data_IF_570113272261
#
_entry.id   IF_570113272261
#
_cell.length_a   1.000
_cell.length_b   1.000
_cell.length_c   1.000
_cell.angle_alpha   90.00
_cell.angle_beta   90.00
_cell.angle_gamma   90.00
#
_symmetry.space_group_name_H-M   'P 1'
#
loop_
_entity.id
_entity.type
_entity.pdbx_description
1 polymer ?
#
# COMPACT_ATOMS: atom_id res chain seq x y z
N UNK A 1 -9.69 -4.62 3.24
CA UNK A 1 -8.64 -4.25 3.69
C UNK A 1 -7.56 -3.71 2.92
N UNK A 2 -6.50 -3.02 3.19
CA UNK A 2 -5.71 -2.43 3.04
C UNK A 2 -4.60 -3.23 2.04
N UNK A 3 -4.50 -4.21 2.30
CA UNK A 3 -3.98 -5.31 1.83
C UNK A 3 -4.11 -5.48 0.23
N UNK A 4 -5.34 -5.97 0.38
CA UNK A 4 -6.55 -6.05 -0.59
C UNK A 4 -6.82 -5.34 -1.40
N UNK A 5 -5.62 -3.91 -1.30
CA UNK A 5 -5.91 -2.97 -2.60
C UNK A 5 -4.57 -2.80 -2.92
N UNK A 6 -3.35 -3.69 -2.97
CA UNK A 6 -2.14 -3.54 -3.60
C UNK A 6 -2.17 -3.73 -5.25
N UNK A 7 -2.17 -2.56 -5.36
CA UNK A 7 -1.63 -3.13 -7.07
C UNK A 7 -0.38 -4.15 -7.46
N UNK A 8 -0.76 -5.35 -8.58
CA UNK A 8 0.56 -5.72 -8.64
C UNK A 8 1.71 -5.77 -9.62
N UNK A 9 1.04 -5.25 -10.32
CA UNK A 9 1.77 -4.03 -11.29
C UNK A 9 2.76 -2.90 -10.52
N UNK A 10 2.13 -2.27 -10.17
CA UNK A 10 2.76 -1.27 -9.69
C UNK A 10 3.68 -1.54 -8.22
N UNK A 11 3.33 -2.30 -7.51
CA UNK A 11 4.26 -3.15 -6.82
C UNK A 11 5.74 -3.58 -7.23
N UNK A 12 5.76 -4.07 -8.74
CA UNK A 12 6.66 -4.34 -9.22
C UNK A 12 7.41 -3.78 -9.99
N UNK A 13 6.63 -2.48 -10.64
CA UNK A 13 7.59 -1.41 -10.93
C UNK A 13 8.86 -0.85 -9.52
N UNK A 14 7.93 -0.80 -8.76
CA UNK A 14 8.67 0.05 -7.34
C UNK A 14 9.32 -1.37 -6.78
N UNK A 15 9.42 -2.56 -7.19
CA UNK A 15 10.42 -3.10 -6.50
C UNK A 15 11.65 -2.71 -7.53
N UNK A 16 11.29 -2.73 -9.27
CA UNK A 16 12.48 -2.42 -9.66
C UNK A 16 12.97 -0.86 -9.72
N UNK A 17 12.34 -0.08 -9.63
CA UNK A 17 12.80 1.43 -9.17
C UNK A 17 13.26 1.12 -7.52
N UNK A 18 13.23 0.47 -6.71
CA UNK A 18 14.22 0.37 -5.46
C UNK A 18 15.47 -0.92 -5.64
N UNK A 19 15.75 -1.36 -7.09
CA UNK A 19 17.04 -1.58 -7.64
C UNK A 19 17.14 -2.89 -7.15
N UNK A 20 15.78 -3.75 -6.64
CA UNK A 20 15.48 -5.14 -6.67
C UNK A 20 16.16 -6.15 -7.69
N UNK A 21 17.03 -7.15 -7.71
CA UNK A 21 17.70 -8.07 -9.01
C UNK A 21 16.48 -8.43 -10.39
N UNK A 22 16.52 -8.98 -10.84
CA UNK A 22 15.35 -10.09 -12.01
C UNK A 22 15.04 -11.33 -11.03
N UNK A 23 15.87 -11.79 -10.33
CA UNK A 23 15.51 -13.04 -9.60
C UNK A 23 14.61 -12.94 -8.41
N UNK A 24 14.94 -11.90 -8.11
CA UNK A 24 13.79 -11.30 -6.68
C UNK A 24 12.72 -10.73 -7.06
N UNK A 25 12.35 -9.94 -8.61
CA UNK A 25 11.36 -9.67 -9.04
C UNK A 25 10.30 -10.56 -9.56
N UNK A 26 11.01 -11.87 -10.23
CA UNK A 26 10.11 -12.90 -11.13
C UNK A 26 9.56 -13.74 -9.78
N UNK A 27 10.15 -13.90 -8.49
CA UNK A 27 10.24 -14.92 -7.17
C UNK A 27 8.46 -13.40 -6.67
N UNK A 28 8.97 -12.56 -6.99
CA UNK A 28 7.89 -12.05 -5.91
C UNK A 28 6.51 -11.73 -6.76
N UNK A 29 6.43 -11.78 -8.25
CA UNK A 29 5.86 -11.97 -9.50
C UNK A 29 5.14 -13.27 -9.50
N UNK A 30 5.79 -14.01 -9.30
CA UNK A 30 5.10 -15.52 -9.39
C UNK A 30 4.39 -15.85 -8.41
N UNK A 31 5.32 -15.48 -6.94
CA UNK A 31 3.98 -15.64 -5.71
C UNK A 31 2.65 -14.59 -5.56
N UNK A 32 2.76 -13.31 -6.32
CA UNK A 32 1.56 -12.81 -6.72
C UNK A 32 0.70 -13.19 -7.89
N UNK A 33 0.99 -13.77 -8.73
CA UNK A 33 0.20 -14.59 -9.68
C UNK A 33 -0.62 -15.92 -9.89
N UNK A 34 -1.81 -15.73 -10.74
CA UNK A 34 -2.34 -16.86 -11.00
C UNK A 34 -2.95 -17.32 -9.54
N UNK A 35 -3.50 -16.62 -8.43
CA UNK A 35 -4.10 -16.60 -7.26
C UNK A 35 -5.47 -16.28 -7.75
N UNK A 36 -6.33 -17.56 -6.87
CA UNK A 36 -7.66 -17.44 -7.09
C UNK A 36 -8.20 -17.38 -5.24
N UNK A 37 -9.46 -17.09 -4.49
CA UNK A 37 -9.75 -17.09 -3.17
C UNK A 37 -11.52 -17.60 -3.63
N UNK A 38 -11.73 -18.04 -2.44
CA UNK A 38 -13.24 -18.95 -2.64
C UNK A 38 -13.64 -19.08 -0.88
N UNK A 39 -14.92 -18.08 -0.96
CA UNK A 39 -15.77 -18.84 0.45
C UNK A 39 -16.62 -19.66 0.94
N UNK A 40 -16.11 -20.10 2.41
CA UNK A 40 -16.59 -21.25 2.78
C UNK A 40 -17.70 -21.04 3.65
N UNK A 41 -19.15 -21.19 3.27
CA UNK A 41 -19.83 -21.35 4.75
C UNK A 41 -20.91 -23.05 4.87
N UNK A 42 -20.77 -23.09 6.13
CA UNK A 42 -20.58 -24.66 6.43
C UNK A 42 -20.15 -25.80 5.76
N UNK A 43 -21.07 -26.22 4.91
CA UNK A 43 -20.37 -27.31 3.86
C UNK A 43 -20.62 -27.08 2.19
N UNK A 44 -20.97 -25.54 2.27
CA UNK A 44 -20.99 -25.26 1.06
C UNK A 44 -19.84 -24.17 0.62
N UNK A 45 -19.24 -24.35 -0.55
CA UNK A 45 -18.10 -23.19 -1.36
C UNK A 45 -18.38 -22.32 -2.56
N UNK A 46 -18.18 -21.65 -2.49
CA UNK A 46 -18.11 -20.79 -3.39
C UNK A 46 -17.26 -21.16 -4.51
N UNK A 47 -17.99 -20.31 -6.21
CA UNK A 47 -16.65 -20.21 -7.39
C UNK A 47 -15.45 -20.19 -6.79
N UNK A 48 -14.47 -20.09 -7.76
CA UNK A 48 -13.19 -20.08 -7.38
C UNK A 48 -13.06 -18.37 -8.04
N UNK A 49 -12.54 -17.10 -7.19
CA UNK A 49 -12.79 -16.04 -8.04
C UNK A 49 -11.17 -15.55 -8.06
N UNK A 50 -10.43 -14.85 -9.78
CA UNK A 50 -9.18 -14.97 -9.21
C UNK A 50 -8.73 -13.29 -8.65
N UNK A 51 -7.58 -13.54 -7.68
CA UNK A 51 -6.95 -12.24 -6.84
C UNK A 51 -6.07 -11.14 -8.22
N UNK A 52 -6.82 -10.84 -8.45
CA UNK A 52 -5.88 -9.23 -9.28
C UNK A 52 -5.25 -8.63 -8.65
N UNK A 53 -5.63 -8.61 -7.49
CA UNK A 53 -4.97 -7.29 -6.24
C UNK A 53 -4.78 -7.76 -5.05
N UNK A 54 -3.67 -6.91 -4.12
CA UNK A 54 -3.42 -7.44 -2.79
C UNK A 54 -2.76 -8.26 -2.48
N UNK A 55 -2.21 -8.41 -1.39
CA UNK A 55 -0.48 -9.29 -0.75
C UNK A 55 -1.53 -10.47 0.01
N UNK A 56 -1.02 -11.84 0.49
CA UNK A 56 -1.88 -12.79 1.35
C UNK A 56 -1.50 -12.11 2.67
N UNK A 57 -2.96 -12.15 3.04
CA UNK A 57 -3.02 -12.15 4.46
C UNK A 57 -2.38 -13.18 5.57
N UNK A 58 -1.58 -12.73 6.32
CA UNK A 58 -1.22 -14.03 7.26
C UNK A 58 0.08 -14.71 6.69
N UNK A 59 0.85 -14.26 5.21
CA UNK A 59 2.21 -14.37 5.24
C UNK A 59 2.89 -13.71 5.99
N UNK A 60 4.37 -14.11 5.58
CA UNK A 60 5.08 -13.23 6.30
C UNK A 60 5.54 -12.18 5.33
N UNK A 61 5.88 -12.57 3.68
CA UNK A 61 5.70 -11.37 2.90
C UNK A 61 5.20 -10.57 2.73
N UNK A 62 3.61 -10.88 2.81
CA UNK A 62 2.36 -9.71 2.49
C UNK A 62 2.60 -8.46 3.24
N UNK A 63 3.31 -8.40 4.51
CA UNK A 63 3.52 -7.26 5.02
C UNK A 63 4.06 -6.64 4.45
N UNK A 64 5.32 -7.03 4.55
CA UNK A 64 6.96 -6.44 3.67
C UNK A 64 6.36 -5.77 2.39
N UNK A 65 5.55 -6.56 1.88
CA UNK A 65 5.33 -5.94 0.30
C UNK A 65 4.39 -4.88 0.39
N UNK A 66 3.53 -5.01 1.40
CA UNK A 66 2.39 -3.71 1.87
C UNK A 66 3.46 -2.69 1.68
N UNK A 67 4.14 -2.26 3.21
CA UNK A 67 4.98 -1.76 3.40
C UNK A 67 5.67 -1.10 2.43
N UNK A 68 6.66 -1.55 1.36
CA UNK A 68 7.30 -1.45 0.27
C UNK A 68 6.28 -0.58 -0.55
N UNK A 69 4.75 -1.01 -0.79
CA UNK A 69 4.00 -0.15 -1.68
C UNK A 69 3.64 0.79 -1.04
N UNK A 70 3.35 1.36 -0.08
CA UNK A 70 3.27 2.33 0.66
C UNK A 70 4.25 3.68 0.91
N UNK A 71 5.94 2.97 1.06
CA UNK A 71 6.60 3.63 1.48
C UNK A 71 6.71 4.76 0.92
N UNK A 72 5.81 5.47 -0.29
CA UNK A 72 6.72 6.32 -1.38
C UNK A 72 5.40 7.44 -0.34
N UNK A 73 4.75 7.33 0.34
CA UNK A 73 3.52 8.25 0.82
C UNK A 73 3.50 9.18 1.55
N UNK A 74 5.24 8.86 2.22
CA UNK A 74 6.08 9.77 2.98
C UNK A 74 6.67 11.03 2.40
N UNK A 75 6.51 10.74 0.96
CA UNK A 75 7.78 11.86 0.66
C UNK A 75 6.15 13.10 -0.05
N UNK A 76 5.21 12.64 0.52
CA UNK A 76 3.81 13.77 0.68
C UNK A 76 4.02 15.09 0.79
N UNK A 77 4.79 14.78 2.37
CA UNK A 77 4.85 15.78 3.10
C UNK A 77 5.66 16.50 2.50
N UNK A 78 5.08 17.83 1.81
CA UNK A 78 6.73 18.43 0.96
C UNK A 78 6.51 19.88 1.38
N UNK A 79 5.41 20.68 2.81
CA UNK A 79 5.48 21.61 2.86
C UNK A 79 6.27 21.57 4.36
N UNK A 80 6.72 22.91 4.85
CA UNK A 80 7.58 22.93 6.34
C UNK A 80 6.25 22.86 7.39
N UNK A 81 6.69 22.54 8.16
CA UNK A 81 5.77 21.77 9.82
C UNK A 81 4.71 21.31 9.31
N UNK A 82 4.81 20.43 8.37
CA UNK A 82 3.67 18.78 7.80
C UNK A 82 4.78 17.51 8.14
N UNK A 83 3.71 16.92 8.91
CA UNK A 83 4.62 15.73 9.16
C UNK A 83 3.50 14.08 8.56
N UNK A 84 3.96 13.49 7.89
CA UNK A 84 3.12 11.98 8.26
C UNK A 84 4.13 10.75 8.69
N UNK A 85 3.21 10.73 9.45
CA UNK A 85 3.57 8.85 9.94
C UNK A 85 2.77 8.13 9.80
N UNK A 86 3.73 7.06 9.24
CA UNK A 86 2.91 5.87 9.02
C UNK A 86 3.13 4.58 9.54
N UNK A 87 1.81 4.05 9.98
CA UNK A 87 2.22 2.67 11.11
C UNK A 87 1.11 1.64 10.41
N UNK A 88 1.55 0.81 9.82
CA UNK A 88 1.16 -0.17 8.52
C UNK A 88 -0.14 0.14 8.19
N UNK A 89 -1.26 0.10 7.62
CA UNK A 89 -2.34 1.34 6.78
C UNK A 89 -2.69 1.99 7.70
N UNK A 90 -2.84 2.50 8.82
CA UNK A 90 -2.71 3.76 9.35
C UNK A 90 -1.70 4.57 8.98
N UNK A 91 -2.05 6.28 8.03
CA UNK A 91 -1.43 7.34 7.84
C UNK A 91 -2.12 8.51 9.21
N UNK A 92 -1.02 9.25 9.58
CA UNK A 92 -1.31 10.12 10.50
C UNK A 92 -0.76 11.13 9.78
N UNK A 93 -1.53 12.27 9.61
CA UNK A 93 -0.98 14.17 8.99
C UNK A 93 -1.03 15.18 9.91
N UNK A 94 0.37 15.38 10.49
CA UNK A 94 0.30 16.47 11.57
C UNK A 94 0.76 17.74 10.58
N UNK A 95 0.06 18.47 10.95
CA UNK A 95 0.30 20.20 10.53
C UNK A 95 -0.19 21.20 11.26
N UNK A 96 1.89 21.89 11.61
CA UNK A 96 0.90 23.64 12.36
C UNK A 96 1.32 24.73 11.53
N UNK A 97 0.42 25.36 11.83
CA UNK A 97 0.57 27.26 11.19
C UNK A 97 0.19 28.55 12.41
N UNK A 98 0.61 29.30 11.83
CA UNK A 98 0.64 30.39 12.98
C UNK A 98 -0.93 30.98 13.09
N UNK A 99 -1.82 30.80 12.04
CA UNK A 99 -3.44 31.15 11.75
C UNK A 99 -3.74 29.82 10.82
N UNK A 100 -4.86 29.85 11.96
CA UNK A 100 -6.15 28.90 11.38
C UNK A 100 -6.61 28.54 9.78
N UNK A 101 -6.36 30.34 9.11
CA UNK A 101 -6.59 30.00 7.54
C UNK A 101 -5.31 29.31 6.71
N UNK A 102 -3.71 29.88 7.33
CA UNK A 102 -3.07 28.99 6.68
C UNK A 102 -3.12 27.56 7.11
N UNK A 103 -3.21 27.07 8.21
CA UNK A 103 -3.81 25.68 8.72
C UNK A 103 -4.29 25.02 7.43
N UNK A 104 -5.62 25.45 7.16
CA UNK A 104 -6.68 24.66 6.62
C UNK A 104 -6.19 24.36 5.47
N UNK A 105 -5.59 25.54 4.84
CA UNK A 105 -5.00 25.54 3.16
C UNK A 105 -3.60 24.68 3.18
N UNK A 106 -3.22 24.05 3.98
CA UNK A 106 -1.96 23.21 4.62
C UNK A 106 -2.25 21.85 4.21
N UNK A 107 -3.72 21.85 5.17
CA UNK A 107 -4.47 20.16 5.10
C UNK A 107 -4.93 20.04 3.75
N UNK A 108 -5.57 21.07 3.17
CA UNK A 108 -6.46 20.95 1.92
C UNK A 108 -5.06 20.42 1.00
N UNK A 109 -4.21 21.26 0.88
CA UNK A 109 -2.94 20.67 0.36
C UNK A 109 -2.40 19.30 0.09
N UNK A 110 -2.25 19.08 1.54
CA UNK A 110 -2.14 17.83 2.08
C UNK A 110 -2.65 16.47 1.31
N UNK A 111 -4.05 16.96 1.42
CA UNK A 111 -4.86 15.85 1.09
C UNK A 111 -5.34 16.28 -0.49
N UNK A 112 -5.21 16.86 -0.90
CA UNK A 112 -5.35 16.87 -3.05
C UNK A 112 -3.95 16.00 -3.42
N UNK A 113 -3.33 15.69 -2.78
CA UNK A 113 -1.94 14.82 -3.52
C UNK A 113 -2.73 13.80 -4.45
#
# INVERSE_FOLDING_TARGET
MAFDCVSHELLIKKLAKYKFDATSIALIRSYLNDRTQYVTLNSLKSKNAAVKMGVPQGSVLGPILFLVFINDLSSLSTAPHQYLTLFADDTTALTTADSKELLSKSSEKLLSG
#
